data_IF_620775777224
#
_entry.id   IF_620775777224
#
_cell.length_a   1.000
_cell.length_b   1.000
_cell.length_c   1.000
_cell.angle_alpha   90.00
_cell.angle_beta   90.00
_cell.angle_gamma   90.00
#
_symmetry.space_group_name_H-M   'P 1'
#
loop_
_entity.id
_entity.type
_entity.pdbx_description
1 polymer ?
#
# COMPACT_ATOMS: atom_id res chain seq x y z
N UNK A 1 -12.60 6.77 -8.15
CA UNK A 1 -11.21 6.50 -8.28
C UNK A 1 -10.34 6.60 -7.12
N UNK A 2 -9.76 5.73 -7.47
CA UNK A 2 -8.36 5.16 -6.43
C UNK A 2 -7.33 5.96 -5.81
N UNK A 3 -6.92 6.05 -4.39
CA UNK A 3 -5.97 6.83 -3.93
C UNK A 3 -4.98 5.47 -3.27
N UNK A 4 -4.04 5.27 -3.72
CA UNK A 4 -3.30 4.50 -3.32
C UNK A 4 -2.08 5.01 -2.17
N UNK A 5 -1.43 4.77 -0.92
CA UNK A 5 -1.20 5.43 0.30
C UNK A 5 0.14 4.11 0.44
N UNK A 6 1.21 4.19 0.39
CA UNK A 6 1.94 4.07 0.95
C UNK A 6 2.99 4.22 2.37
N UNK A 7 2.68 3.92 3.02
CA UNK A 7 3.37 4.69 4.34
C UNK A 7 4.75 4.04 4.50
N UNK A 8 6.23 4.70 4.58
CA UNK A 8 7.19 4.47 4.58
C UNK A 8 8.21 4.86 5.78
N UNK A 9 8.88 3.66 5.71
CA UNK A 9 10.13 4.38 7.07
C UNK A 9 11.56 3.47 7.04
N UNK A 10 12.29 4.11 6.37
CA UNK A 10 13.83 3.63 5.64
C UNK A 10 13.81 1.99 4.81
N UNK A 11 12.82 3.04 3.58
CA UNK A 11 12.79 1.52 2.58
C UNK A 11 13.56 1.70 1.27
N UNK A 12 14.55 2.35 1.34
CA UNK A 12 15.46 2.79 0.25
C UNK A 12 15.52 1.22 -0.88
N UNK A 13 15.62 0.34 -0.49
CA UNK A 13 15.97 -1.14 -0.84
C UNK A 13 14.79 -1.47 -1.95
N UNK A 14 13.24 -1.01 -1.64
CA UNK A 14 11.94 -1.74 -1.48
C UNK A 14 11.26 -0.61 -2.56
N UNK A 15 11.32 0.75 -1.87
CA UNK A 15 10.01 1.78 -2.11
C UNK A 15 9.68 1.79 -4.08
N UNK A 16 11.40 1.80 -4.27
CA UNK A 16 10.94 2.20 -6.18
C UNK A 16 10.45 0.65 -6.66
N UNK A 17 10.84 0.31 -6.48
CA UNK A 17 10.37 -1.32 -7.23
C UNK A 17 8.82 -1.29 -7.25
N UNK A 18 8.22 -1.13 -5.77
CA UNK A 18 7.07 -1.21 -5.42
C UNK A 18 5.91 -0.38 -6.51
N UNK A 19 6.87 1.29 -6.19
CA UNK A 19 6.50 2.45 -7.31
C UNK A 19 5.69 2.24 -8.35
N UNK A 20 7.18 1.56 -8.90
CA UNK A 20 6.80 1.73 -10.65
C UNK A 20 5.82 0.42 -10.73
N UNK A 21 5.97 -0.60 -9.78
CA UNK A 21 4.60 -1.54 -10.40
C UNK A 21 3.71 -1.05 -10.32
N UNK A 22 3.11 -0.37 -9.07
CA UNK A 22 1.55 0.09 -8.51
C UNK A 22 1.65 0.96 -10.24
N UNK A 23 2.28 1.99 -9.97
CA UNK A 23 2.41 2.77 -11.29
C UNK A 23 1.99 2.23 -12.89
N UNK A 24 2.33 1.20 -13.28
CA UNK A 24 1.84 0.32 -14.30
C UNK A 24 1.00 -0.14 -13.93
N UNK A 25 -0.35 -0.20 -12.84
CA UNK A 25 -1.33 -0.91 -12.72
C UNK A 25 -2.47 0.34 -13.10
N UNK A 26 -2.30 1.53 -12.84
CA UNK A 26 -2.84 2.51 -12.65
C UNK A 26 -3.37 3.48 -13.66
N UNK A 27 -4.67 3.96 -14.01
CA UNK A 27 -5.36 4.63 -14.75
C UNK A 27 -4.37 6.02 -14.63
N UNK A 28 -5.06 7.33 -15.29
CA UNK A 28 -4.66 8.33 -15.27
C UNK A 28 -5.29 9.29 -13.96
N UNK A 29 -6.24 8.62 -13.82
CA UNK A 29 -7.20 9.72 -12.71
C UNK A 29 -6.84 8.99 -11.49
N UNK A 30 -6.28 7.95 -10.82
CA UNK A 30 -5.69 7.50 -9.54
C UNK A 30 -4.65 8.26 -9.68
N UNK A 31 -4.65 8.35 -7.59
CA UNK A 31 -3.80 8.58 -7.49
C UNK A 31 -3.04 8.02 -6.39
N UNK A 32 -1.36 7.91 -6.55
CA UNK A 32 -0.31 7.03 -5.91
C UNK A 32 0.58 8.18 -5.00
N UNK A 33 0.96 8.61 -3.66
CA UNK A 33 1.61 8.89 -2.97
C UNK A 33 2.29 8.18 -1.95
N UNK A 34 2.95 8.86 -1.76
CA UNK A 34 4.41 7.96 -0.44
C UNK A 34 3.71 8.96 0.85
N UNK A 35 4.14 8.54 2.20
CA UNK A 35 4.09 9.25 3.29
C UNK A 35 4.52 8.77 3.93
N UNK A 36 6.09 9.43 4.09
CA UNK A 36 7.27 9.33 4.58
C UNK A 36 7.13 9.52 6.42
N UNK A 37 7.89 9.02 7.07
CA UNK A 37 7.69 8.52 8.34
C UNK A 37 8.85 9.15 9.17
N UNK A 38 9.81 10.36 8.77
CA UNK A 38 10.79 10.61 8.71
C UNK A 38 12.27 9.58 8.75
N UNK A 39 12.11 9.37 7.61
CA UNK A 39 13.47 8.10 6.84
C UNK A 39 14.85 9.18 7.09
N UNK A 40 15.77 8.48 7.09
CA UNK A 40 17.43 9.39 7.34
C UNK A 40 18.17 8.28 6.41
N UNK A 41 17.38 7.49 5.21
CA UNK A 41 18.17 6.65 4.08
C UNK A 41 17.63 7.50 2.99
N UNK A 42 17.82 7.22 1.77
CA UNK A 42 17.67 7.17 0.67
C UNK A 42 16.44 7.59 0.24
N UNK A 43 15.74 6.83 0.99
CA UNK A 43 13.79 6.29 0.54
C UNK A 43 13.16 7.64 0.00
N UNK A 44 13.02 9.12 0.71
CA UNK A 44 12.99 9.87 0.30
C UNK A 44 13.22 10.53 -0.97
N UNK A 45 14.49 10.98 -1.36
CA UNK A 45 15.42 11.21 -2.53
C UNK A 45 14.52 10.40 -3.80
N UNK A 46 14.95 9.27 -3.33
CA UNK A 46 14.49 7.85 -4.46
C UNK A 46 13.15 8.06 -4.89
N UNK A 47 12.10 8.51 -4.47
CA UNK A 47 11.12 8.67 -4.49
C UNK A 47 10.21 10.01 -4.97
N UNK A 48 11.24 11.07 -4.69
CA UNK A 48 11.24 12.48 -5.43
C UNK A 48 12.23 12.31 -6.83
N UNK A 49 13.14 12.01 -6.91
CA UNK A 49 13.85 12.00 -8.14
C UNK A 49 13.12 10.77 -8.72
N UNK A 50 12.32 9.81 -8.85
CA UNK A 50 11.75 9.35 -9.92
C UNK A 50 10.22 9.87 -10.06
N UNK A 51 10.20 10.93 -9.76
CA UNK A 51 8.64 11.73 -10.07
C UNK A 51 7.46 11.16 -9.62
N UNK A 52 7.65 10.49 -8.47
CA UNK A 52 6.80 10.35 -7.35
C UNK A 52 6.67 11.38 -5.85
N UNK A 53 5.24 11.21 -6.00
CA UNK A 53 4.65 12.25 -4.54
C UNK A 53 5.15 11.67 -3.54
N UNK A 54 5.85 12.52 -2.75
CA UNK A 54 6.08 12.30 -1.45
C UNK A 54 5.60 13.48 -0.50
N UNK A 55 5.33 12.94 0.45
CA UNK A 55 4.11 13.43 1.36
C UNK A 55 5.51 13.15 3.09
N UNK A 56 5.53 13.92 3.98
CA UNK A 56 6.28 14.30 5.32
C UNK A 56 5.15 14.09 6.08
N UNK A 57 5.09 12.70 6.95
CA UNK A 57 3.79 12.62 7.93
C UNK A 57 4.28 13.54 9.08
N UNK A 58 3.63 14.29 9.61
CA UNK A 58 3.82 15.39 10.96
C UNK A 58 3.84 14.57 12.07
N UNK A 59 3.54 13.07 12.59
CA UNK A 59 4.03 12.64 13.23
C UNK A 59 4.26 10.96 13.15
N UNK A 60 5.41 10.60 13.40
CA UNK A 60 6.16 9.08 13.39
C UNK A 60 4.72 7.99 13.88
N UNK A 61 4.98 7.06 13.07
CA UNK A 61 4.60 5.68 13.25
C UNK A 61 3.23 5.45 12.21
N UNK A 62 3.42 4.03 11.64
CA UNK A 62 2.93 3.71 10.59
C UNK A 62 0.94 4.27 10.42
N UNK A 63 0.57 4.22 11.84
CA UNK A 63 -0.99 4.13 11.71
C UNK A 63 -1.06 5.95 11.42
N UNK A 64 -0.35 6.81 12.04
CA UNK A 64 -0.24 8.16 11.90
C UNK A 64 0.38 8.52 10.43
N UNK A 65 0.84 7.74 9.59
CA UNK A 65 1.51 7.82 7.93
C UNK A 65 -0.04 7.48 7.23
N UNK A 66 -0.53 6.67 7.29
CA UNK A 66 -2.19 6.13 7.17
C UNK A 66 -3.09 7.19 6.95
N UNK A 67 -3.41 7.45 8.68
CA UNK A 67 -4.33 8.74 8.72
C UNK A 67 -4.17 9.98 8.35
N UNK A 68 -2.94 10.27 8.32
CA UNK A 68 -2.36 11.25 7.19
C UNK A 68 -2.46 11.40 5.67
N UNK A 69 -2.11 10.04 4.87
CA UNK A 69 -2.37 10.09 3.64
C UNK A 69 -3.79 9.84 3.96
N UNK A 70 -4.68 9.36 4.10
CA UNK A 70 -6.33 9.30 4.05
C UNK A 70 -6.66 10.57 3.97
N UNK A 71 -6.22 11.87 4.48
CA UNK A 71 -6.79 12.98 4.67
C UNK A 71 -6.20 13.73 3.60
N UNK A 72 -5.61 13.23 2.88
CA UNK A 72 -4.83 14.02 1.66
C UNK A 72 -5.53 13.25 1.01
N UNK A 73 -6.07 12.02 0.46
CA UNK A 73 -6.45 11.66 -0.36
C UNK A 73 -7.88 12.49 -1.10
N UNK A 74 -8.17 12.19 -2.26
CA UNK A 74 -9.01 12.72 -3.20
C UNK A 74 -10.03 11.44 -3.68
N UNK A 75 -9.63 10.01 -3.58
CA UNK A 75 -10.60 9.21 -4.46
C UNK A 75 -11.54 8.76 -3.20
N UNK A 76 -12.22 8.28 -3.31
CA UNK A 76 -13.67 7.79 -2.99
C UNK A 76 -13.07 6.18 -2.21
N UNK A 77 -11.85 6.00 -2.80
CA UNK A 77 -11.38 4.54 -2.56
C UNK A 77 -9.81 4.48 -1.94
N UNK A 78 -9.54 3.97 -0.61
CA UNK A 78 -8.26 4.09 0.10
C UNK A 78 -7.61 2.52 -0.33
N UNK A 79 -6.58 2.57 -1.34
CA UNK A 79 -6.17 1.31 -0.92
C UNK A 79 -4.64 1.56 0.07
N UNK A 80 -4.18 1.01 1.27
CA UNK A 80 -3.11 0.79 1.80
C UNK A 80 -2.16 -0.22 1.57
N UNK A 81 -1.11 0.04 0.69
CA UNK A 81 0.17 -0.81 0.23
C UNK A 81 1.30 -0.47 1.04
N UNK A 82 1.99 -1.85 1.77
CA UNK A 82 2.85 -1.25 2.43
C UNK A 82 4.72 -1.44 1.82
N UNK A 83 5.48 -0.75 2.43
CA UNK A 83 6.36 -0.40 1.25
C UNK A 83 7.60 -1.96 0.68
N UNK A 84 7.54 -2.57 1.32
CA UNK A 84 7.84 -3.87 1.75
C UNK A 84 7.08 -4.99 0.85
N UNK A 85 5.87 -4.69 0.18
CA UNK A 85 4.81 -5.74 0.19
C UNK A 85 4.37 -5.54 -2.16
N UNK A 86 4.20 -6.36 -2.35
CA UNK A 86 3.86 -6.46 -3.89
C UNK A 86 2.74 -6.96 -3.99
N UNK A 87 1.53 -5.94 -4.38
CA UNK A 87 0.26 -6.82 -4.75
C UNK A 87 -0.04 -7.17 -6.07
N UNK A 88 -0.69 -8.52 -6.36
CA UNK A 88 -0.82 -8.41 -7.62
C UNK A 88 -1.13 -7.57 -8.72
N UNK A 89 -0.99 -7.62 -9.88
CA UNK A 89 -1.34 -6.46 -11.02
C UNK A 89 -2.79 -6.44 -11.44
N UNK A 90 -3.37 -7.29 -10.67
CA UNK A 90 -4.93 -7.38 -11.16
C UNK A 90 -5.52 -6.36 -9.97
N UNK A 91 -4.89 -5.76 -8.56
CA UNK A 91 -5.36 -5.13 -7.63
C UNK A 91 -6.54 -4.04 -8.02
N UNK A 92 -6.09 -3.15 -9.09
CA UNK A 92 -7.56 -2.15 -9.71
C UNK A 92 -9.50 -2.94 -9.96
N UNK A 93 -8.60 -3.98 -10.53
CA UNK A 93 -9.81 -4.56 -11.23
C UNK A 93 -10.29 -5.84 -9.78
N UNK A 94 -9.88 -6.27 -9.05
CA UNK A 94 -10.01 -7.19 -8.00
C UNK A 94 -11.20 -6.30 -6.95
N UNK A 95 -10.62 -4.44 -7.00
CA UNK A 95 -11.31 -3.32 -5.91
C UNK A 95 -12.18 -3.16 -6.28
N UNK A 96 -12.41 -2.97 -7.60
CA UNK A 96 -13.63 -2.59 -8.82
C UNK A 96 -14.60 -3.92 -8.11
N UNK A 97 -14.35 -4.59 -8.33
CA UNK A 97 -15.39 -5.83 -8.45
C UNK A 97 -15.91 -6.21 -7.04
N UNK A 98 -15.04 -6.05 -5.84
CA UNK A 98 -15.29 -6.52 -4.59
C UNK A 98 -16.54 -5.00 -3.98
N UNK A 99 -16.08 -3.74 -4.32
CA UNK A 99 -16.88 -3.11 -4.50
C UNK A 99 -18.28 -2.88 -5.50
N UNK A 100 -18.31 -3.53 -6.30
CA UNK A 100 -19.45 -3.58 -7.18
C UNK A 100 -20.63 -4.69 -6.51
N UNK A 101 -19.88 -5.35 -5.92
CA UNK A 101 -20.25 -6.84 -4.89
C UNK A 101 -21.29 -6.24 -3.62
N UNK A 102 -20.63 -4.82 -3.30
CA UNK A 102 -21.10 -4.45 -2.04
C UNK A 102 -20.31 -4.12 -1.03
N UNK A 103 -19.00 -4.61 -1.24
CA UNK A 103 -17.78 -4.98 -0.06
C UNK A 103 -17.28 -3.37 0.05
N UNK A 104 -17.99 -2.85 1.59
CA UNK A 104 -17.53 -1.31 1.89
C UNK A 104 -15.70 -1.57 2.56
N UNK A 105 -14.58 -2.71 2.59
CA UNK A 105 -13.66 -3.33 2.62
C UNK A 105 -13.23 -4.37 2.72
N UNK A 106 -11.54 -4.63 2.28
CA UNK A 106 -11.07 -5.96 2.29
C UNK A 106 -9.94 -5.89 2.83
N UNK A 107 -8.98 -6.77 2.08
CA UNK A 107 -7.61 -7.07 2.49
C UNK A 107 -7.37 -8.18 1.68
N UNK A 108 -6.10 -7.69 0.87
CA UNK A 108 -4.82 -8.99 0.50
C UNK A 108 -4.73 -10.17 1.50
N UNK A 109 -4.67 -11.33 1.21
CA UNK A 109 -3.87 -12.26 1.89
C UNK A 109 -2.68 -12.84 2.14
N UNK A 110 -1.92 -12.58 3.19
CA UNK A 110 -0.71 -12.39 3.14
C UNK A 110 -0.08 -13.98 2.17
N UNK A 111 1.25 -13.57 1.09
CA UNK A 111 1.79 -14.85 0.45
C UNK A 111 3.36 -14.31 1.43
N UNK A 112 4.18 -15.27 1.71
CA UNK A 112 5.38 -15.11 2.27
C UNK A 112 6.67 -15.91 0.79
N UNK A 113 7.25 -14.87 0.84
CA UNK A 113 8.40 -15.66 -0.31
C UNK A 113 9.29 -16.89 0.10
N UNK A 114 9.26 -16.95 1.63
CA UNK A 114 9.97 -17.67 2.46
C UNK A 114 8.63 -18.97 2.74
N UNK A 115 9.21 -19.74 2.25
CA UNK A 115 8.50 -21.28 2.71
C UNK A 115 8.66 -21.52 4.12
N UNK A 116 8.20 -21.14 5.11
CA UNK A 116 8.44 -21.80 6.74
C UNK A 116 7.09 -21.86 6.84
N UNK A 117 6.99 -23.37 7.72
CA UNK A 117 5.54 -23.89 8.22
C UNK A 117 5.07 -22.59 9.35
N UNK A 118 5.74 -21.94 10.23
CA UNK A 118 4.91 -21.29 10.52
C UNK A 118 4.04 -19.81 10.03
N UNK A 119 4.79 -19.23 9.10
CA UNK A 119 4.69 -18.52 8.37
C UNK A 119 3.65 -19.26 7.46
N UNK A 120 3.35 -20.05 7.04
CA UNK A 120 2.19 -20.47 6.41
C UNK A 120 0.76 -20.66 6.84
N UNK A 121 1.05 -21.01 8.40
CA UNK A 121 -0.17 -21.26 8.91
C UNK A 121 -0.53 -19.91 9.48
N UNK A 122 0.44 -18.82 9.25
CA UNK A 122 -0.04 -17.17 10.00
C UNK A 122 -1.15 -17.04 8.40
N UNK A 123 -0.04 -17.26 7.04
CA UNK A 123 -0.88 -16.81 5.71
C UNK A 123 -1.85 -17.62 5.69
N UNK A 124 -2.62 -19.06 6.20
CA UNK A 124 -3.89 -19.81 6.33
C UNK A 124 -4.62 -19.28 7.67
N UNK A 125 -4.42 -18.53 8.36
CA UNK A 125 -4.96 -18.21 9.49
C UNK A 125 -5.90 -16.28 8.84
N UNK A 126 -4.81 -15.88 7.83
CA UNK A 126 -5.49 -14.77 7.38
C UNK A 126 -6.73 -15.15 6.37
N UNK A 127 -6.87 -16.40 5.92
CA UNK A 127 -8.22 -17.16 4.64
C UNK A 127 -9.25 -17.19 5.73
N UNK A 128 -9.66 -17.17 7.29
CA UNK A 128 -10.72 -17.58 8.21
C UNK A 128 -11.29 -15.77 8.40
N UNK A 129 -10.55 -14.69 8.36
CA UNK A 129 -11.21 -13.39 8.66
C UNK A 129 -11.86 -13.15 7.80
N UNK A 130 -13.53 -13.89 7.60
CA UNK A 130 -14.93 -13.31 7.13
C UNK A 130 -15.41 -12.32 8.56
N UNK A 131 -14.52 -12.04 9.26
CA UNK A 131 -15.46 -11.48 11.27
C UNK A 131 -14.51 -10.66 11.64
N UNK A 132 -13.52 -9.57 10.45
CA UNK A 132 -12.93 -9.17 11.78
C UNK A 132 -12.67 -7.31 10.29
N UNK A 133 -13.53 -7.77 9.50
CA UNK A 133 -13.26 -6.15 8.72
C UNK A 133 -14.43 -5.47 9.07
#
# INVERSE_FOLDING_TARGET
>A
MLSIIVPTYNEEKTILDLLIHLKNSLTTTDQLFVVDGGSSDQTVNLVKENGFTCLESPRKGRAAQMNYGAQQAQGDILYFVHADTIPPSSFPADIDGAISEGYKSGCYRYQFDIDHPLLNINAHCTRYDRLMC
#
